data_IF_825240163123
#
_entry.id   IF_825240163123
#
_cell.length_a   1.000
_cell.length_b   1.000
_cell.length_c   1.000
_cell.angle_alpha   90.00
_cell.angle_beta   90.00
_cell.angle_gamma   90.00
#
_symmetry.space_group_name_H-M   'P 1'
#
loop_
_entity.id
_entity.type
_entity.pdbx_description
1 polymer ?
#
# COMPACT_ATOMS: atom_id res chain seq x y z
N UNK A 1 -25.67 -17.12 18.51
CA UNK A 1 -24.32 -17.23 18.62
C UNK A 1 -23.28 -17.64 17.47
N UNK A 2 -24.02 -19.14 17.03
CA UNK A 2 -23.11 -20.00 15.74
C UNK A 2 -23.47 -19.09 14.40
N UNK A 3 -24.35 -18.38 14.27
CA UNK A 3 -24.17 -17.56 12.83
C UNK A 3 -23.05 -16.07 12.85
N UNK A 4 -23.18 -15.64 14.02
CA UNK A 4 -22.37 -14.39 13.81
C UNK A 4 -20.41 -14.49 13.70
N UNK A 5 -20.39 -16.25 14.07
CA UNK A 5 -19.14 -16.87 13.87
C UNK A 5 -18.97 -17.38 12.41
N UNK A 6 -19.91 -18.22 12.02
CA UNK A 6 -19.91 -18.64 10.63
C UNK A 6 -20.09 -17.08 9.50
N UNK A 7 -20.61 -16.14 9.98
CA UNK A 7 -20.18 -14.81 9.41
C UNK A 7 -18.76 -14.03 9.11
N UNK A 8 -18.09 -14.08 10.69
CA UNK A 8 -16.87 -13.57 10.63
C UNK A 8 -16.16 -14.34 9.69
N UNK A 9 -16.02 -16.02 10.00
CA UNK A 9 -15.13 -16.58 9.26
C UNK A 9 -15.57 -16.47 7.93
N UNK A 10 -16.69 -16.16 7.23
CA UNK A 10 -17.10 -16.00 5.95
C UNK A 10 -16.16 -14.50 5.56
N UNK A 11 -16.25 -13.59 6.25
CA UNK A 11 -15.90 -12.37 6.08
C UNK A 11 -14.06 -12.74 6.00
N UNK A 12 -13.77 -13.21 7.04
CA UNK A 12 -12.06 -13.06 7.05
C UNK A 12 -11.22 -14.00 5.37
N UNK A 13 -12.23 -15.52 5.71
CA UNK A 13 -11.88 -16.13 4.03
C UNK A 13 -11.88 -14.99 3.37
N UNK A 14 -12.99 -14.53 2.81
CA UNK A 14 -13.02 -13.88 1.31
C UNK A 14 -12.13 -13.08 2.01
N UNK A 15 -11.86 -11.80 2.36
CA UNK A 15 -10.83 -11.06 2.74
C UNK A 15 -9.45 -11.33 2.06
N UNK A 16 -9.02 -12.81 2.95
CA UNK A 16 -7.91 -13.02 2.86
C UNK A 16 -7.73 -13.58 1.06
N UNK A 17 -8.74 -14.16 -0.09
CA UNK A 17 -8.63 -14.36 -0.56
C UNK A 17 -8.50 -12.45 -1.82
N UNK A 18 -9.54 -12.04 -1.61
CA UNK A 18 -9.69 -10.96 -2.50
C UNK A 18 -8.23 -10.63 -1.82
N UNK A 19 -7.50 -10.35 -0.83
CA UNK A 19 -6.20 -10.08 -0.84
C UNK A 19 -4.83 -10.68 -1.10
N UNK A 20 -5.15 -11.95 -1.83
CA UNK A 20 -4.23 -12.67 -2.43
C UNK A 20 -4.51 -12.45 -3.95
N UNK A 21 -5.69 -12.45 -4.24
CA UNK A 21 -5.61 -11.43 -5.71
C UNK A 21 -5.71 -10.48 -6.26
N UNK A 22 -5.71 -9.47 -4.99
CA UNK A 22 -4.68 -8.16 -5.37
C UNK A 22 -3.61 -8.09 -5.35
N UNK A 23 -2.91 -8.64 -4.62
CA UNK A 23 -1.39 -9.01 -4.66
C UNK A 23 -0.96 -9.62 -6.21
N UNK A 24 -1.65 -10.66 -6.37
CA UNK A 24 -1.36 -11.15 -7.48
C UNK A 24 -2.14 -10.21 -8.82
N UNK A 25 -2.63 -9.51 -8.66
CA UNK A 25 -3.28 -8.67 -10.23
C UNK A 25 -2.14 -8.04 -9.98
N UNK A 26 -1.79 -6.96 -8.51
CA UNK A 26 -0.90 -6.09 -8.32
C UNK A 26 0.87 -6.59 -9.17
N UNK A 27 1.27 -7.97 -9.05
CA UNK A 27 2.28 -8.07 -9.20
C UNK A 27 2.47 -8.32 -11.09
N UNK A 28 1.07 -8.66 -11.31
CA UNK A 28 0.96 -9.05 -13.05
C UNK A 28 1.10 -7.54 -13.68
N UNK A 29 0.59 -6.50 -13.04
CA UNK A 29 0.68 -5.16 -13.60
C UNK A 29 1.96 -4.34 -12.97
N UNK A 30 2.48 -4.76 -11.97
CA UNK A 30 3.99 -4.60 -11.97
C UNK A 30 4.79 -5.34 -12.99
N UNK A 31 4.80 -6.14 -13.02
CA UNK A 31 5.37 -7.24 -13.89
C UNK A 31 5.26 -6.20 -15.50
N UNK A 32 3.97 -5.92 -15.99
CA UNK A 32 3.72 -5.69 -17.20
C UNK A 32 3.98 -4.02 -17.38
N UNK A 33 4.54 -3.34 -16.08
CA UNK A 33 5.26 -1.48 -16.16
C UNK A 33 6.40 -2.15 -16.29
N UNK A 34 6.90 -2.51 -15.52
CA UNK A 34 8.19 -3.18 -15.02
C UNK A 34 9.38 -3.25 -16.14
N UNK A 35 8.55 -4.24 -16.73
CA UNK A 35 9.26 -5.23 -18.17
C UNK A 35 9.20 -3.98 -19.17
N UNK A 36 8.93 -2.46 -19.16
CA UNK A 36 9.28 -1.43 -20.17
C UNK A 36 10.29 -0.55 -19.36
N UNK A 37 10.78 -0.35 -18.54
CA UNK A 37 11.78 -0.05 -18.14
C UNK A 37 11.97 0.18 -16.28
N UNK A 38 13.29 -0.86 -16.51
CA UNK A 38 13.96 -1.06 -15.72
C UNK A 38 15.68 -1.00 -15.65
N UNK A 39 16.28 -0.36 -14.81
CA UNK A 39 17.62 -0.20 -14.47
C UNK A 39 18.04 -1.24 -13.55
N UNK A 40 17.92 -2.65 -13.77
CA UNK A 40 18.29 -3.85 -12.64
C UNK A 40 19.00 -3.46 -11.76
N UNK A 41 20.30 -2.60 -12.03
CA UNK A 41 21.12 -2.25 -10.77
C UNK A 41 20.62 -1.52 -9.76
N UNK A 42 19.90 -1.02 -10.15
CA UNK A 42 19.24 0.60 -9.06
C UNK A 42 18.04 -0.07 -8.07
N UNK A 43 17.45 -1.03 -8.59
CA UNK A 43 16.36 -2.38 -7.43
C UNK A 43 16.90 -2.87 -6.92
N UNK A 44 18.32 -3.89 -7.36
CA UNK A 44 19.01 -4.94 -6.58
C UNK A 44 19.55 -4.30 -5.45
N UNK A 45 20.08 -2.94 -5.82
CA UNK A 45 20.48 -2.12 -4.55
C UNK A 45 19.72 -1.64 -3.36
N UNK A 46 18.57 -1.28 -3.89
CA UNK A 46 17.44 -1.07 -3.11
C UNK A 46 17.16 -1.69 -1.94
N UNK A 47 17.05 -3.33 -2.98
CA UNK A 47 16.58 -4.16 -2.10
C UNK A 47 17.21 -4.85 -1.23
N UNK A 48 19.29 -5.16 -1.61
CA UNK A 48 19.40 -5.39 -0.79
C UNK A 48 19.92 -4.49 0.39
N UNK A 49 19.51 -3.17 0.25
CA UNK A 49 19.57 -1.92 1.55
C UNK A 49 18.71 -2.18 2.50
N UNK A 50 17.51 -2.85 1.81
CA UNK A 50 15.95 -2.42 3.11
C UNK A 50 16.50 -4.42 3.51
N UNK A 51 16.81 -5.21 2.78
CA UNK A 51 17.54 -6.68 3.84
C UNK A 51 18.16 -6.31 4.78
N UNK A 52 18.92 -5.43 4.89
CA UNK A 52 20.04 -5.27 5.38
C UNK A 52 19.93 -4.33 6.98
N UNK A 53 19.34 -3.37 6.23
CA UNK A 53 18.56 -2.45 7.40
C UNK A 53 17.34 -3.04 8.14
N UNK A 54 16.84 -4.26 7.79
CA UNK A 54 15.80 -5.04 8.75
C UNK A 54 16.96 -5.90 9.53
N UNK A 55 17.91 -6.61 8.65
CA UNK A 55 18.72 -7.58 9.52
C UNK A 55 19.71 -6.65 10.56
N UNK A 56 19.77 -5.51 10.58
CA UNK A 56 20.23 -4.48 12.26
C UNK A 56 19.02 -3.95 12.71
N UNK A 57 17.54 -4.01 12.48
CA UNK A 57 16.76 -3.60 13.29
C UNK A 57 17.10 -4.94 14.46
N UNK A 58 16.61 -5.96 13.22
CA UNK A 58 16.37 -7.96 14.16
C UNK A 58 17.50 -7.85 15.36
N UNK A 59 18.70 -7.40 14.94
CA UNK A 59 20.09 -7.50 15.94
C UNK A 59 20.31 -6.31 16.64
N UNK A 60 19.61 -5.25 16.54
CA UNK A 60 19.69 -3.95 17.76
C UNK A 60 19.03 -4.25 18.83
N UNK A 61 17.77 -5.26 17.96
CA UNK A 61 16.46 -5.44 18.97
C UNK A 61 16.56 -6.62 20.48
N UNK A 62 17.32 -7.89 19.17
CA UNK A 62 17.99 -8.99 20.06
C UNK A 62 18.74 -8.43 21.27
N UNK A 63 19.53 -7.49 21.10
CA UNK A 63 20.67 -6.79 21.87
C UNK A 63 19.97 -6.07 23.30
N UNK A 64 18.79 -5.75 23.20
CA UNK A 64 17.82 -5.62 24.11
C UNK A 64 17.57 -6.75 25.15
N UNK A 65 17.99 -6.74 26.31
CA UNK A 65 17.72 -7.30 27.13
C UNK A 65 16.14 -7.20 27.85
N UNK A 66 15.88 -6.27 28.15
CA UNK A 66 14.72 -5.54 28.33
C UNK A 66 13.24 -5.36 27.99
N UNK A 67 12.18 -6.74 27.94
CA UNK A 67 11.26 -7.22 27.03
C UNK A 67 10.53 -5.59 27.41
N UNK A 68 10.56 -4.40 28.02
CA UNK A 68 9.71 -3.06 27.79
C UNK A 68 10.40 -2.13 26.76
N UNK A 69 11.66 -1.88 26.42
CA UNK A 69 12.67 -1.22 26.00
C UNK A 69 12.29 -2.05 24.67
N UNK A 70 12.13 -3.48 24.48
CA UNK A 70 12.30 -3.86 23.15
C UNK A 70 10.90 -3.75 22.26
N UNK A 71 9.52 -3.57 23.08
CA UNK A 71 8.49 -3.57 22.61
C UNK A 71 8.32 -2.18 22.31
N UNK A 72 8.59 -0.40 23.10
CA UNK A 72 8.48 0.49 22.71
C UNK A 72 9.90 0.76 21.62
N UNK A 73 11.08 0.11 21.06
CA UNK A 73 11.82 -0.08 20.13
C UNK A 73 11.06 -0.17 18.95
N UNK A 74 10.63 -1.67 19.11
CA UNK A 74 9.45 -2.05 17.91
C UNK A 74 8.82 -1.17 17.50
N UNK A 75 8.10 -0.51 18.75
CA UNK A 75 7.04 0.11 18.50
C UNK A 75 6.94 1.04 17.91
N UNK A 76 8.32 2.03 18.03
CA UNK A 76 8.75 2.98 17.37
C UNK A 76 8.69 2.74 15.81
N UNK A 77 9.45 2.08 15.65
CA UNK A 77 10.56 1.36 14.27
C UNK A 77 8.48 1.42 13.41
N UNK A 78 7.66 0.06 13.75
CA UNK A 78 6.50 0.31 13.45
C UNK A 78 5.96 1.42 12.93
N UNK A 79 6.00 2.46 13.59
CA UNK A 79 5.37 3.94 13.48
C UNK A 79 5.69 4.57 12.30
N UNK A 80 7.16 4.73 12.07
CA UNK A 80 8.10 5.46 11.06
C UNK A 80 7.85 4.50 9.98
N UNK A 81 7.70 2.91 9.72
CA UNK A 81 7.83 2.47 8.51
C UNK A 81 5.95 2.39 8.03
N UNK A 82 5.40 2.52 8.98
CA UNK A 82 3.58 2.93 8.47
C UNK A 82 3.80 4.12 8.31
N UNK A 83 4.38 5.49 8.26
CA UNK A 83 4.23 6.80 8.15
C UNK A 83 5.11 6.81 6.92
N UNK A 84 6.60 6.10 6.59
CA UNK A 84 7.03 6.16 5.16
C UNK A 84 5.74 5.22 4.02
N UNK A 85 5.61 4.13 4.71
CA UNK A 85 3.96 3.72 3.87
C UNK A 85 3.35 4.18 3.30
N UNK A 86 2.47 5.06 4.34
CA UNK A 86 1.58 6.37 3.86
C UNK A 86 2.28 7.26 2.38
N UNK A 87 2.95 7.29 2.84
CA UNK A 87 4.22 8.53 1.82
C UNK A 87 3.65 8.77 0.17
N UNK A 88 4.16 6.93 -0.02
CA UNK A 88 3.81 6.59 -1.62
C UNK A 88 2.33 7.38 -2.02
N UNK A 89 1.47 6.41 -1.59
CA UNK A 89 0.49 7.17 -2.20
C UNK A 89 -0.09 8.30 -2.07
N UNK A 90 0.32 9.22 -0.73
CA UNK A 90 0.07 10.63 -0.39
C UNK A 90 0.94 11.49 -1.68
N UNK A 91 2.16 10.82 -1.91
CA UNK A 91 3.44 11.68 -3.48
C UNK A 91 2.16 11.84 -4.46
N UNK A 92 1.80 10.22 -5.19
CA UNK A 92 0.96 10.60 -6.15
C UNK A 92 -0.19 11.31 -6.49
N UNK A 93 -0.85 11.22 -4.97
CA UNK A 93 -2.07 12.21 -4.86
C UNK A 93 -1.90 13.39 -5.28
N UNK A 94 -0.40 14.45 -4.69
CA UNK A 94 -0.46 15.22 -4.79
C UNK A 94 0.09 15.84 -5.99
N UNK A 95 0.57 14.61 -6.50
CA UNK A 95 1.50 14.38 -8.62
C UNK A 95 -0.03 14.78 -8.90
N UNK A 96 -1.13 13.76 -9.14
CA UNK A 96 -2.23 13.98 -9.91
C UNK A 96 -2.68 15.65 -9.40
N UNK A 97 -3.05 16.26 -8.34
CA UNK A 97 -3.54 16.82 -8.33
C UNK A 97 -2.78 18.86 -9.30
N UNK A 98 -1.56 18.41 -9.11
CA UNK A 98 -0.70 18.77 -9.85
C UNK A 98 -0.84 19.08 -10.97
N UNK A 99 -0.92 17.83 -12.08
CA UNK A 99 -1.14 17.65 -12.80
C UNK A 99 -2.40 17.90 -13.69
N UNK A 100 -3.43 17.67 -12.91
CA UNK A 100 -4.99 17.39 -13.08
C UNK A 100 -4.83 16.55 -14.18
N UNK A 101 -4.16 15.24 -13.89
CA UNK A 101 -4.50 13.94 -14.46
C UNK A 101 -4.21 12.89 -13.65
N UNK A 102 -4.93 11.88 -13.65
CA UNK A 102 -4.91 10.62 -13.02
C UNK A 102 -4.73 9.81 -14.05
N UNK A 103 -4.15 10.00 -14.94
CA UNK A 103 -3.39 8.63 -15.92
C UNK A 103 -2.25 7.40 -15.31
N UNK A 104 -1.27 7.97 -14.43
CA UNK A 104 -0.24 7.31 -13.48
C UNK A 104 -0.75 6.43 -12.68
N UNK A 105 -2.12 6.68 -12.14
CA UNK A 105 -2.39 5.66 -11.48
C UNK A 105 -3.73 4.42 -11.84
N UNK A 106 -2.96 3.41 -10.98
CA UNK A 106 -3.27 2.03 -11.41
C UNK A 106 -5.00 2.04 -10.79
N UNK A 107 -6.03 2.41 -11.55
CA UNK A 107 -7.28 2.44 -11.09
C UNK A 107 -8.15 1.22 -10.60
N UNK A 108 -8.21 0.18 -11.41
CA UNK A 108 -8.44 -1.43 -10.87
C UNK A 108 -7.53 -1.60 -9.71
N UNK A 109 -6.16 -1.29 -8.70
CA UNK A 109 -5.59 -1.79 -8.26
C UNK A 109 -5.82 -0.72 -6.89
N UNK A 110 -6.33 0.71 -7.32
CA UNK A 110 -6.85 1.21 -6.05
C UNK A 110 -8.55 1.17 -5.35
N UNK A 111 -9.25 0.39 -6.21
CA UNK A 111 -10.66 0.01 -6.49
C UNK A 111 -10.44 -1.64 -5.01
N UNK A 112 -9.03 -1.97 -5.10
CA UNK A 112 -9.57 -3.63 -5.09
C UNK A 112 -8.42 -3.32 -3.42
N UNK A 113 -7.34 -1.96 -3.73
CA UNK A 113 -7.53 -1.87 -2.32
C UNK A 113 -8.64 -1.30 -1.31
N UNK A 114 -9.56 -0.30 -1.56
CA UNK A 114 -10.27 0.11 -1.14
C UNK A 114 -11.33 -0.76 -0.81
N UNK A 115 -11.96 -2.23 -1.48
CA UNK A 115 -12.57 -3.02 -1.14
C UNK A 115 -11.46 -4.08 -0.29
N UNK A 116 -10.29 -4.17 0.45
CA UNK A 116 -9.91 -5.42 0.67
C UNK A 116 -9.29 -4.44 1.99
N UNK A 117 -8.81 -3.24 2.17
CA UNK A 117 -9.28 -2.37 3.41
C UNK A 117 -10.09 -2.16 4.06
N UNK A 118 -11.42 -2.01 3.49
CA UNK A 118 -12.65 -2.25 3.96
C UNK A 118 -13.23 -3.42 4.94
N UNK A 119 -12.65 -4.65 3.98
CA UNK A 119 -13.01 -5.72 4.72
C UNK A 119 -12.54 -6.29 5.73
N UNK A 120 -11.33 -5.63 6.00
CA UNK A 120 -10.04 -6.06 7.21
C UNK A 120 -10.89 -5.07 7.79
N UNK A 121 -10.75 -3.77 8.05
CA UNK A 121 -11.82 -2.32 9.15
C UNK A 121 -12.99 -3.06 9.37
N UNK A 122 -13.49 -3.75 8.89
CA UNK A 122 -15.02 -4.43 9.44
C UNK A 122 -14.86 -5.70 10.34
N UNK A 123 -13.63 -6.72 9.34
CA UNK A 123 -13.04 -7.57 10.42
C UNK A 123 -12.71 -7.38 11.94
N UNK A 124 -11.70 -5.96 11.35
CA UNK A 124 -11.15 -5.83 12.85
C UNK A 124 -12.26 -4.91 13.95
N UNK A 125 -13.09 -4.27 13.63
CA UNK A 125 -14.18 -4.05 14.60
C UNK A 125 -14.90 -4.61 15.17
N UNK A 126 -15.31 -5.84 14.43
CA UNK A 126 -16.00 -7.14 15.14
C UNK A 126 -15.46 -8.05 16.25
N UNK A 127 -14.36 -7.71 15.65
CA UNK A 127 -13.22 -8.69 16.91
C UNK A 127 -12.37 -7.68 18.35
N UNK A 128 -12.81 -6.59 17.72
CA UNK A 128 -12.34 -5.01 18.63
C UNK A 128 -11.20 -5.22 18.66
N UNK A 129 -10.46 -5.30 17.67
CA UNK A 129 -8.69 -5.58 17.30
C UNK A 129 -8.51 -4.36 17.06
N UNK A 130 -7.81 -3.17 17.63
CA UNK A 130 -7.44 -1.67 17.14
C UNK A 130 -5.91 -1.92 15.82
N UNK A 131 -5.33 -2.69 16.88
CA UNK A 131 -3.97 -3.09 15.51
C UNK A 131 -4.42 -3.41 14.15
N UNK A 132 -5.79 -3.95 14.33
CA UNK A 132 -5.84 -4.56 12.31
C UNK A 132 -6.90 -3.19 11.92
N UNK A 133 -7.76 -2.45 12.85
CA UNK A 133 -8.61 -1.09 12.30
C UNK A 133 -7.57 -0.17 11.93
N UNK A 134 -7.13 -0.02 12.92
CA UNK A 134 -5.89 1.51 12.57
C UNK A 134 -5.23 1.77 10.79
N UNK A 135 -4.16 0.73 10.65
CA UNK A 135 -3.96 0.68 9.66
C UNK A 135 -5.31 0.50 8.45
N UNK A 136 -5.95 -0.08 8.58
CA UNK A 136 -7.30 -0.37 7.61
C UNK A 136 -7.87 0.70 7.08
N UNK A 137 -8.13 1.71 8.35
CA UNK A 137 -8.86 2.78 8.49
C UNK A 137 -8.39 3.53 7.47
N UNK A 138 -6.89 3.55 7.87
CA UNK A 138 -6.13 5.12 6.70
C UNK A 138 -6.25 4.54 5.46
N UNK A 139 -5.71 2.94 5.48
CA UNK A 139 -6.14 2.79 3.65
C UNK A 139 -7.16 2.87 2.94
N UNK A 140 -8.60 2.67 3.75
CA UNK A 140 -9.45 3.04 3.36
C UNK A 140 -9.55 4.59 2.97
N UNK A 141 -9.02 5.39 4.00
CA UNK A 141 -9.20 6.89 3.62
C UNK A 141 -8.14 7.32 2.45
N UNK A 142 -6.97 6.69 2.75
CA UNK A 142 -5.91 7.25 1.14
C UNK A 142 -6.44 6.33 -0.19
N UNK A 143 -7.00 5.09 -0.10
CA UNK A 143 -7.77 4.83 -1.16
C UNK A 143 -9.24 5.27 -1.72
N UNK A 144 -9.88 5.94 -0.66
CA UNK A 144 -11.13 6.45 -1.65
C UNK A 144 -10.57 8.10 -1.87
N UNK A 145 -9.89 8.63 -1.24
CA UNK A 145 -8.87 9.75 -1.30
C UNK A 145 -8.48 9.76 -3.26
N UNK A 146 -7.70 9.05 -3.30
CA UNK A 146 -7.62 8.48 -5.17
C UNK A 146 -8.79 7.90 -5.90
N UNK A 147 -9.40 7.56 -5.17
CA UNK A 147 -10.50 7.31 -6.02
C UNK A 147 -11.51 8.51 -6.45
N UNK A 148 -11.61 9.31 -5.73
CA UNK A 148 -12.61 10.59 -5.77
C UNK A 148 -11.39 11.76 -6.47
N UNK A 149 -10.23 11.41 -6.66
CA UNK A 149 -9.01 11.96 -7.59
C UNK A 149 -9.22 11.46 -8.99
N UNK A 150 -10.18 10.59 -9.68
CA UNK A 150 -10.39 9.86 -10.92
C UNK A 150 -11.38 10.56 -11.13
N UNK A 151 -12.85 10.89 -10.53
CA UNK A 151 -14.22 11.40 -10.71
C UNK A 151 -13.56 13.23 -10.91
N UNK A 152 -12.68 13.59 -9.96
CA UNK A 152 -12.10 15.15 -10.23
C UNK A 152 -11.47 15.25 -11.34
N UNK A 153 -10.49 14.51 -11.79
CA UNK A 153 -9.04 14.74 -12.85
C UNK A 153 -9.26 13.36 -13.36
N UNK A 154 -10.06 12.95 -14.02
CA UNK A 154 -10.02 12.21 -15.11
C UNK A 154 -9.07 12.28 -16.05
N UNK A 155 -8.93 10.91 -16.59
CA UNK A 155 -7.41 10.59 -17.28
C UNK A 155 -7.67 11.81 -18.41
N UNK A 156 -6.87 12.67 -19.10
CA UNK A 156 -6.60 13.31 -20.29
C UNK A 156 -6.64 12.50 -21.21
N UNK A 157 -6.24 11.14 -21.44
CA UNK A 157 -5.61 10.72 -22.41
C UNK A 157 -6.26 9.22 -22.38
N UNK A 158 -7.27 8.71 -23.43
CA UNK A 158 -7.40 7.57 -23.79
C UNK A 158 -5.96 7.28 -25.00
N UNK A 159 -5.57 8.27 -25.83
CA UNK A 159 -4.63 7.89 -26.70
C UNK A 159 -3.33 8.12 -26.47
N UNK A 160 -2.83 7.79 -25.51
CA UNK A 160 -1.63 7.39 -25.00
C UNK A 160 -0.19 8.22 -24.77
N UNK A 161 -0.74 9.35 -25.16
CA UNK A 161 0.17 10.54 -25.54
C UNK A 161 0.64 11.02 -23.83
N UNK A 162 0.36 10.95 -22.38
CA UNK A 162 0.11 11.32 -21.62
C UNK A 162 1.74 10.92 -20.93
N UNK A 163 1.87 9.52 -21.06
CA UNK A 163 2.96 8.63 -20.64
C UNK A 163 4.52 9.57 -21.49
N UNK A 164 4.12 10.44 -22.36
CA UNK A 164 5.46 10.81 -23.04
C UNK A 164 5.64 12.27 -22.19
N UNK A 165 4.73 12.76 -21.65
CA UNK A 165 4.67 14.21 -20.65
C UNK A 165 5.32 13.69 -19.43
N UNK A 166 5.00 12.94 -18.65
CA UNK A 166 5.79 12.01 -17.38
C UNK A 166 7.40 12.38 -17.68
N UNK A 167 7.33 11.25 -19.04
CA UNK A 167 8.79 11.17 -19.31
C UNK A 167 9.63 12.39 -19.47
N UNK A 168 9.22 12.97 -20.06
CA UNK A 168 10.15 14.74 -20.34
C UNK A 168 10.18 15.10 -18.99
N UNK A 169 9.27 15.06 -17.92
CA UNK A 169 9.52 15.99 -16.86
C UNK A 169 10.21 15.44 -15.66
N UNK A 170 10.60 14.17 -16.01
CA UNK A 170 11.58 13.67 -14.79
C UNK A 170 12.81 12.86 -15.55
N UNK A 171 13.08 14.23 -16.33
CA UNK A 171 14.62 14.23 -16.62
C UNK A 171 15.35 14.47 -15.11
N UNK A 172 15.81 13.47 -14.97
CA UNK A 172 17.12 13.66 -13.51
C UNK A 172 18.05 12.38 -13.94
#
# INVERSE_FOLDING_TARGET
>A
MHNAQGFISLLEITAVITTILQYLSGALICLKYVKKKINKKSHVKQFLFIVLALFGIILYDNSLMDTQQSQKFMGIVCCIVTVCFFAAPLINLLHVIRIKNSESLPFPMIIMSFLVSIQWLVYGIIISDTFIQLPNFLGCILSMLQLCLFVCYPPKSFNGQGYKLVEQSVVF
#
